data_IF_364798429897
#
_entry.id   IF_364798429897
#
_cell.length_a   1.000
_cell.length_b   1.000
_cell.length_c   1.000
_cell.angle_alpha   90.00
_cell.angle_beta   90.00
_cell.angle_gamma   90.00
#
_symmetry.space_group_name_H-M   'P 1'
#
loop_
_entity.id
_entity.type
_entity.pdbx_description
1 polymer ?
#
# COMPACT_ATOMS: atom_id res chain seq x y z
N UNK A 1 13.62 7.72 11.12
CA UNK A 1 13.39 7.42 10.00
C UNK A 1 14.13 5.54 9.86
N UNK A 2 15.04 4.87 10.28
CA UNK A 2 15.39 3.48 10.24
C UNK A 2 14.50 2.80 11.25
N UNK A 3 14.41 2.97 12.45
CA UNK A 3 13.63 2.52 13.14
C UNK A 3 12.43 1.93 12.77
N UNK A 4 11.61 2.56 11.85
CA UNK A 4 10.44 2.80 11.58
C UNK A 4 10.25 1.82 10.10
N UNK A 5 11.06 2.63 9.83
CA UNK A 5 11.33 0.91 9.06
C UNK A 5 11.28 -0.56 8.96
N UNK A 6 12.34 -0.65 10.11
CA UNK A 6 12.93 -2.08 10.61
C UNK A 6 12.39 -2.68 11.50
N UNK A 7 11.30 -2.01 12.89
CA UNK A 7 10.62 -2.18 13.60
C UNK A 7 9.69 -3.63 12.98
N UNK A 8 8.64 -3.78 11.60
CA UNK A 8 8.31 -4.35 11.64
C UNK A 8 8.89 -5.76 11.45
N UNK A 9 10.19 -5.72 11.37
CA UNK A 9 11.25 -6.67 10.84
C UNK A 9 12.24 -7.06 11.98
N UNK A 10 12.40 -6.83 12.96
CA UNK A 10 12.94 -6.94 14.10
C UNK A 10 13.16 -8.20 14.51
N UNK A 11 12.06 -9.39 14.36
CA UNK A 11 12.53 -10.24 14.99
C UNK A 11 13.12 -11.15 13.63
N UNK A 12 13.88 -11.03 12.34
CA UNK A 12 14.74 -11.05 11.75
C UNK A 12 15.96 -10.56 11.49
N UNK A 13 15.86 -9.43 12.32
CA UNK A 13 17.02 -8.33 12.46
C UNK A 13 17.77 -8.63 14.06
N UNK A 14 17.04 -9.44 14.83
CA UNK A 14 17.90 -9.86 15.68
C UNK A 14 19.18 -11.06 16.36
N UNK A 15 20.00 -11.12 16.99
CA UNK A 15 20.57 -12.44 17.11
C UNK A 15 20.23 -12.28 18.52
N UNK A 16 19.59 -13.40 19.35
CA UNK A 16 19.31 -13.25 20.84
C UNK A 16 18.37 -12.36 21.08
N UNK A 17 19.13 -11.44 22.21
CA UNK A 17 18.56 -10.29 22.49
C UNK A 17 19.04 -8.67 22.09
N UNK A 18 19.85 -9.14 20.55
CA UNK A 18 20.32 -8.22 19.97
C UNK A 18 19.83 -7.84 18.64
N UNK A 19 19.53 -6.41 18.11
CA UNK A 19 19.74 -6.13 16.69
C UNK A 19 20.76 -6.26 16.05
N UNK A 20 21.37 -6.67 15.26
CA UNK A 20 22.48 -6.91 13.89
C UNK A 20 22.23 -5.19 13.34
N UNK A 21 22.83 -4.61 13.61
CA UNK A 21 23.05 -3.08 13.18
C UNK A 21 23.52 -2.79 11.94
N UNK A 22 24.16 -3.54 11.52
CA UNK A 22 24.41 -3.99 9.69
C UNK A 22 23.90 -4.67 8.94
N UNK A 23 22.79 -5.71 9.55
CA UNK A 23 21.71 -6.02 8.75
C UNK A 23 20.69 -5.56 8.82
N UNK A 24 20.34 -4.85 9.62
CA UNK A 24 19.41 -3.82 10.12
C UNK A 24 19.78 -2.47 9.13
N UNK A 25 20.58 -2.39 8.80
CA UNK A 25 21.02 -0.88 8.18
C UNK A 25 20.87 -1.14 6.97
N UNK A 26 21.55 -2.36 6.18
CA UNK A 26 21.50 -2.83 4.64
C UNK A 26 20.12 -3.43 4.08
N UNK A 27 18.95 -3.99 5.42
CA UNK A 27 17.56 -3.74 5.17
C UNK A 27 16.84 -2.62 4.75
N UNK A 28 16.99 -1.73 5.59
CA UNK A 28 16.57 -0.57 5.62
C UNK A 28 16.76 0.99 4.19
N UNK A 29 18.47 0.35 3.99
CA UNK A 29 18.88 1.27 2.92
C UNK A 29 17.85 0.34 1.25
N UNK A 30 17.96 -0.58 1.73
CA UNK A 30 17.19 -1.53 0.86
C UNK A 30 15.76 -1.12 0.35
N UNK A 31 14.82 -0.63 1.60
CA UNK A 31 14.19 -0.17 1.39
C UNK A 31 13.47 1.40 1.01
N UNK A 32 14.57 2.07 1.47
CA UNK A 32 14.96 3.79 0.97
C UNK A 32 15.20 3.36 -0.44
N UNK A 33 15.83 2.52 -0.84
CA UNK A 33 16.10 2.53 -2.48
C UNK A 33 14.35 1.97 -3.24
N UNK A 34 13.57 0.95 -2.99
CA UNK A 34 12.78 0.18 -3.25
C UNK A 34 11.93 1.21 -3.29
N UNK A 35 11.60 2.06 -2.75
CA UNK A 35 10.77 3.13 -2.97
C UNK A 35 10.72 4.00 -3.23
N UNK A 36 12.24 4.50 -3.17
CA UNK A 36 12.43 5.99 -3.39
C UNK A 36 12.26 6.76 -2.58
N UNK A 37 12.78 6.61 -1.58
CA UNK A 37 12.16 7.35 -0.50
C UNK A 37 13.63 8.74 -0.70
N UNK A 38 13.36 9.72 -0.79
CA UNK A 38 13.92 10.99 -0.93
C UNK A 38 14.16 11.65 0.82
N UNK A 39 15.58 11.42 1.39
CA UNK A 39 15.98 11.31 2.25
C UNK A 39 17.26 11.73 2.42
N UNK A 40 18.14 12.86 3.22
CA UNK A 40 19.55 12.99 3.19
C UNK A 40 20.20 11.80 4.13
N UNK A 41 19.76 10.70 5.08
CA UNK A 41 20.16 9.38 5.78
C UNK A 41 19.05 9.08 6.15
N UNK A 42 19.11 7.53 6.44
CA UNK A 42 18.59 6.83 7.10
C UNK A 42 17.95 7.52 8.53
N UNK A 43 18.96 7.97 9.40
CA UNK A 43 18.58 8.31 10.70
C UNK A 43 17.91 9.43 10.88
N UNK A 44 17.32 10.02 9.22
CA UNK A 44 16.66 11.56 9.50
C UNK A 44 15.39 11.22 10.49
N UNK A 45 14.54 11.83 10.55
CA UNK A 45 13.51 12.01 11.33
C UNK A 45 11.92 11.88 10.67
N UNK A 46 11.29 11.17 10.92
CA UNK A 46 9.98 11.27 9.95
C UNK A 46 9.40 12.26 9.51
N UNK A 47 9.18 13.05 10.76
CA UNK A 47 8.48 14.36 10.75
C UNK A 47 8.89 15.17 9.50
N UNK A 48 9.97 15.35 10.07
CA UNK A 48 10.78 16.23 8.48
C UNK A 48 10.48 15.67 7.11
N UNK A 49 10.31 14.61 6.77
CA UNK A 49 9.79 14.37 5.60
C UNK A 49 9.08 15.00 4.66
N UNK A 50 8.42 15.28 3.43
CA UNK A 50 7.34 15.26 2.94
C UNK A 50 6.65 14.55 3.29
N UNK A 51 4.91 14.88 2.74
CA UNK A 51 4.12 14.05 2.87
C UNK A 51 4.00 12.63 2.34
N UNK A 52 4.98 12.58 1.35
CA UNK A 52 4.44 11.54 -0.13
C UNK A 52 5.60 10.14 1.00
N UNK A 53 6.94 10.89 1.02
CA UNK A 53 8.03 10.48 1.58
C UNK A 53 7.28 9.78 3.35
N UNK A 54 6.77 10.64 3.59
CA UNK A 54 6.40 9.74 5.27
C UNK A 54 5.36 8.94 4.78
N UNK A 55 3.98 8.93 4.04
CA UNK A 55 3.68 7.79 3.65
C UNK A 55 4.17 6.43 2.91
N UNK A 56 5.49 6.89 2.13
CA UNK A 56 6.55 5.41 1.72
C UNK A 56 7.08 5.12 3.31
N UNK A 57 7.35 5.48 3.94
CA UNK A 57 7.67 5.18 5.28
C UNK A 57 6.76 3.76 5.59
N UNK A 58 5.75 4.43 5.90
CA UNK A 58 4.38 3.53 6.38
C UNK A 58 4.54 2.32 5.37
N UNK A 59 4.44 2.68 3.99
CA UNK A 59 4.15 1.56 3.21
C UNK A 59 5.58 0.48 3.28
N UNK A 60 6.58 0.90 3.75
CA UNK A 60 7.71 0.33 3.98
C UNK A 60 8.30 -0.21 5.27
N UNK A 61 6.87 0.28 6.25
CA UNK A 61 7.31 -0.13 7.62
C UNK A 61 6.35 -1.53 7.54
N UNK A 62 5.45 -1.78 6.58
CA UNK A 62 4.32 -3.04 6.36
C UNK A 62 4.85 -3.75 5.42
N UNK A 63 5.99 -3.59 4.11
CA UNK A 63 6.61 -4.11 3.50
C UNK A 63 8.01 -5.35 4.37
N UNK A 64 8.39 -4.75 5.28
CA UNK A 64 9.65 -5.02 5.59
C UNK A 64 8.81 -6.59 6.48
N UNK A 65 7.18 -6.44 6.67
CA UNK A 65 6.85 -7.46 7.89
C UNK A 65 6.49 -8.56 7.02
N UNK A 66 6.83 -8.78 5.55
CA UNK A 66 6.47 -9.87 4.51
C UNK A 66 5.04 -10.75 5.02
N UNK A 67 4.43 -9.94 5.36
CA UNK A 67 2.75 -10.81 5.27
C UNK A 67 2.26 -11.73 4.56
N UNK A 68 1.93 -13.02 4.08
CA UNK A 68 0.87 -13.40 3.22
C UNK A 68 -0.06 -12.46 2.54
N UNK A 69 -0.83 -11.59 3.15
CA UNK A 69 -1.67 -10.62 3.18
C UNK A 69 -2.05 -8.74 3.56
N UNK A 70 -1.87 -8.20 2.47
CA UNK A 70 -1.58 -7.01 3.13
C UNK A 70 -2.96 -6.20 3.40
N UNK A 71 -3.55 -5.37 4.13
CA UNK A 71 -4.58 -4.80 4.60
C UNK A 71 -4.34 -3.31 4.47
N UNK A 72 -4.41 -2.83 3.49
CA UNK A 72 -4.00 -1.61 3.12
C UNK A 72 -5.21 -0.33 3.24
N UNK A 73 -5.41 0.48 3.86
CA UNK A 73 -6.84 1.32 4.90
C UNK A 73 -6.26 3.30 3.60
N UNK A 74 -6.54 2.99 2.77
CA UNK A 74 -6.89 4.43 2.30
C UNK A 74 -5.06 4.67 2.38
N UNK A 75 -3.77 3.92 1.57
CA UNK A 75 -3.06 4.19 1.94
C UNK A 75 -2.26 5.49 0.48
N UNK A 76 -3.05 5.99 0.12
CA UNK A 76 -2.90 6.98 -0.66
C UNK A 76 -3.57 7.88 -0.34
N UNK A 77 -4.03 8.26 0.85
CA UNK A 77 -4.98 9.25 1.50
C UNK A 77 -4.09 10.62 1.66
N UNK A 78 -4.29 12.03 1.42
CA UNK A 78 -3.28 13.48 1.55
C UNK A 78 -2.06 13.08 1.37
N UNK A 79 -1.99 13.20 0.11
CA UNK A 79 -0.58 13.24 -0.62
C UNK A 79 -0.60 13.53 -2.00
N UNK A 80 0.19 13.99 -2.69
CA UNK A 80 0.55 14.56 -4.10
C UNK A 80 0.03 13.46 -4.99
N UNK A 81 -0.36 13.93 -6.19
CA UNK A 81 -0.45 13.09 -7.05
C UNK A 81 1.19 12.00 -7.79
N UNK A 82 1.74 12.33 -7.91
CA UNK A 82 3.31 12.19 -8.15
C UNK A 82 3.01 11.00 -6.87
N UNK A 83 3.29 11.21 -5.97
CA UNK A 83 3.63 10.37 -4.73
C UNK A 83 2.40 9.39 -4.53
N UNK A 84 1.62 9.45 -4.80
CA UNK A 84 0.23 8.40 -5.12
C UNK A 84 0.37 7.64 -6.37
N UNK A 85 1.34 8.22 -7.58
CA UNK A 85 1.44 7.21 -8.43
C UNK A 85 2.51 6.32 -8.43
N UNK A 86 3.35 6.73 -7.38
CA UNK A 86 4.81 5.95 -6.91
C UNK A 86 4.22 4.77 -5.94
N UNK A 87 3.04 5.09 -5.06
CA UNK A 87 3.08 4.13 -3.83
C UNK A 87 2.15 2.70 -4.65
N UNK A 88 0.65 3.55 -5.71
CA UNK A 88 0.74 2.25 -6.27
C UNK A 88 0.93 1.87 -6.72
N UNK A 89 1.83 1.72 -7.48
CA UNK A 89 3.39 0.97 -8.84
C UNK A 89 3.68 -0.11 -7.68
N UNK A 90 3.90 0.48 -6.44
CA UNK A 90 4.88 -0.33 -5.33
C UNK A 90 3.75 -1.41 -5.53
N UNK A 91 2.75 -0.71 -4.64
CA UNK A 91 1.55 -1.89 -4.46
C UNK A 91 1.52 -2.79 -5.08
N UNK A 92 0.86 -2.49 -6.81
CA UNK A 92 1.22 -3.38 -7.85
C UNK A 92 2.11 -4.20 -7.40
N UNK A 93 3.24 -3.55 -8.34
CA UNK A 93 4.31 -4.57 -8.72
C UNK A 93 4.78 -4.94 -7.86
N UNK A 94 5.12 -4.97 -6.58
CA UNK A 94 6.16 -5.04 -5.50
C UNK A 94 5.38 -6.15 -4.20
N UNK A 95 4.25 -5.55 -3.80
CA UNK A 95 3.38 -6.35 -3.11
C UNK A 95 2.71 -7.07 -3.79
N UNK A 96 1.60 -6.81 -4.39
CA UNK A 96 0.55 -7.51 -5.46
C UNK A 96 1.69 -9.05 -5.95
N UNK A 97 2.79 -8.89 -6.06
CA UNK A 97 3.31 -10.34 -6.85
C UNK A 97 3.41 -11.20 -5.87
N UNK A 98 3.58 -10.92 -4.48
CA UNK A 98 4.33 -12.06 -3.41
C UNK A 98 3.30 -12.89 -2.16
N UNK A 99 1.99 -11.41 -2.24
CA UNK A 99 1.16 -11.90 -1.40
C UNK A 99 -0.41 -11.28 -1.74
N UNK A 100 -0.87 -11.78 -0.85
CA UNK A 100 -2.75 -10.92 -1.00
C UNK A 100 -2.59 -9.75 -0.70
N UNK A 101 -3.35 -8.57 -1.75
CA UNK A 101 -3.67 -7.20 -1.39
C UNK A 101 -4.64 -7.11 -1.28
N UNK A 102 -5.71 -6.74 -0.20
CA UNK A 102 -6.70 -5.93 0.13
C UNK A 102 -6.21 -4.76 0.37
N UNK A 103 -7.27 -3.55 -0.36
CA UNK A 103 -7.32 -2.12 -0.09
C UNK A 103 -8.06 -1.60 -0.66
N UNK A 104 -8.66 0.04 0.50
CA UNK A 104 -9.42 0.99 -0.04
C UNK A 104 -8.82 1.86 -0.49
N UNK A 105 -10.11 3.16 -1.48
CA UNK A 105 -8.61 3.65 -2.27
C UNK A 105 -10.21 5.08 -1.94
N UNK A 106 -9.58 5.80 -1.88
CA UNK A 106 -11.04 6.81 -1.52
C UNK A 106 -11.56 7.78 -3.14
N UNK A 107 -10.28 7.67 -4.30
CA UNK A 107 -10.62 7.41 -5.64
C UNK A 107 -10.82 6.19 -6.37
N UNK A 108 -12.03 6.48 -7.29
CA UNK A 108 -12.29 4.95 -7.94
C UNK A 108 -11.03 4.80 -9.46
N UNK A 109 -10.16 5.81 -9.77
CA UNK A 109 -9.26 5.98 -10.43
C UNK A 109 -8.33 4.88 -9.87
N UNK A 110 -7.94 4.82 -8.49
CA UNK A 110 -6.73 4.04 -7.70
C UNK A 110 -7.18 2.86 -8.02
N UNK A 111 -8.27 2.21 -7.91
CA UNK A 111 -8.59 1.24 -7.94
C UNK A 111 -8.88 -0.20 -8.83
N UNK A 112 -9.48 0.77 -10.08
CA UNK A 112 -8.80 0.69 -11.37
C UNK A 112 -7.69 0.64 -11.91
N UNK A 113 -6.85 1.50 -11.79
CA UNK A 113 -5.60 0.95 -12.29
C UNK A 113 -4.76 -0.48 -11.47
N UNK A 114 -4.58 -0.30 -9.88
CA UNK A 114 -3.93 -1.83 -9.89
C UNK A 114 -4.99 -2.90 -9.45
N UNK A 115 -6.47 -2.90 -9.07
CA UNK A 115 -6.78 -4.27 -8.77
C UNK A 115 -6.78 -5.06 -9.55
N UNK A 116 -6.60 -6.51 -9.64
CA UNK A 116 -7.61 -7.32 -10.29
C UNK A 116 -8.76 -7.77 -10.18
N UNK A 117 -9.84 -7.40 -8.73
CA UNK A 117 -10.68 -7.66 -8.31
C UNK A 117 -11.23 -6.09 -7.03
N UNK A 118 -12.60 -5.99 -7.91
CA UNK A 118 -13.07 -4.71 -7.25
C UNK A 118 -14.53 -5.44 -6.10
N UNK A 119 -14.57 -5.50 -4.86
CA UNK A 119 -15.87 -5.65 -4.10
C UNK A 119 -16.62 -4.12 -3.58
N UNK A 120 -17.47 -4.34 -4.43
CA UNK A 120 -18.76 -3.05 -3.59
C UNK A 120 -19.59 -3.81 -2.48
N UNK A 121 -19.29 -2.38 -1.34
CA UNK A 121 -20.15 -2.84 0.12
C UNK A 121 -20.92 -1.97 0.00
N UNK A 122 -21.97 -2.08 0.49
CA UNK A 122 -23.05 -1.30 0.42
C UNK A 122 -24.12 -1.89 1.88
N UNK A 123 -24.43 -0.93 2.84
CA UNK A 123 -24.89 -1.80 4.22
C UNK A 123 -24.43 -2.84 4.83
N UNK A 124 -23.15 -2.71 5.06
CA UNK A 124 -22.33 -4.19 4.97
C UNK A 124 -22.35 -4.94 4.46
N UNK A 125 -22.82 -5.29 3.43
CA UNK A 125 -23.00 -6.20 2.63
C UNK A 125 -22.07 -6.01 0.80
N UNK A 126 -21.65 -7.03 0.59
CA UNK A 126 -21.06 -7.05 -0.71
C UNK A 126 -22.51 -7.09 -1.52
N UNK A 127 -22.65 -6.46 -2.66
CA UNK A 127 -23.62 -6.17 -3.44
C UNK A 127 -22.84 -6.50 -5.00
N UNK A 128 -21.90 -5.96 -5.55
CA UNK A 128 -21.41 -6.39 -6.28
C UNK A 128 -20.22 -6.80 -6.84
N UNK A 129 -19.38 -7.38 -7.83
CA UNK A 129 -18.09 -7.59 -7.84
C UNK A 129 -17.57 -8.14 -9.11
N UNK A 130 -16.03 -7.26 -9.48
CA UNK A 130 -15.88 -7.11 -10.49
C UNK A 130 -14.35 -7.48 -10.67
N UNK A 131 -14.09 -7.95 -11.98
CA UNK A 131 -12.94 -8.77 -12.22
C UNK A 131 -12.51 -7.68 -13.06
N UNK A 132 -11.12 -7.37 -13.19
CA UNK A 132 -10.24 -6.90 -14.31
C UNK A 132 -10.35 -7.23 -15.64
N UNK A 133 -10.59 -6.28 -16.55
CA UNK A 133 -11.33 -5.85 -17.81
C UNK A 133 -12.98 -5.81 -18.31
N UNK A 134 -13.44 -6.24 -16.89
CA UNK A 134 -14.68 -5.78 -17.55
C UNK A 134 -14.98 -4.96 -15.87
N UNK A 135 -14.62 -3.82 -15.61
CA UNK A 135 -14.92 -2.50 -14.93
C UNK A 135 -13.74 -1.56 -15.34
N UNK A 136 -14.53 -0.57 -15.20
CA UNK A 136 -13.99 0.78 -15.64
C UNK A 136 -14.69 2.10 -14.10
N UNK A 137 -14.36 3.39 -14.64
CA UNK A 137 -14.60 4.08 -13.18
C UNK A 137 -15.90 4.14 -13.20
N UNK A 138 -16.91 3.92 -14.43
CA UNK A 138 -17.90 4.65 -14.69
C UNK A 138 -19.22 3.31 -14.17
N UNK A 139 -18.95 2.01 -14.41
CA UNK A 139 -19.39 0.68 -13.99
C UNK A 139 -18.84 0.82 -12.61
N UNK A 140 -17.81 0.87 -11.62
CA UNK A 140 -18.26 0.93 -10.37
C UNK A 140 -18.44 2.33 -9.82
N UNK A 141 -18.71 3.37 -10.27
CA UNK A 141 -19.43 4.17 -9.81
C UNK A 141 -21.12 4.35 -9.45
N UNK A 142 -21.53 3.42 -11.26
CA UNK A 142 -23.04 2.91 -11.14
C UNK A 142 -23.24 2.22 -9.68
N UNK A 143 -22.58 0.99 -9.63
CA UNK A 143 -22.37 -0.16 -8.65
C UNK A 143 -22.76 0.69 -7.19
N UNK A 144 -21.52 1.59 -6.55
CA UNK A 144 -22.17 2.06 -5.58
C UNK A 144 -23.18 2.87 -5.53
N UNK A 145 -23.66 3.43 -6.23
CA UNK A 145 -24.79 4.50 -6.26
C UNK A 145 -26.10 3.50 -6.26
N UNK A 146 -25.47 2.21 -6.55
CA UNK A 146 -27.32 1.40 -6.53
C UNK A 146 -28.12 1.59 -7.92
N UNK A 147 -27.28 2.04 -9.09
CA UNK A 147 -28.08 2.08 -10.25
C UNK A 147 -28.03 1.27 -11.34
N UNK A 148 -27.10 0.04 -10.64
CA UNK A 148 -26.66 -0.94 -11.72
C UNK A 148 -27.45 -2.10 -11.33
N UNK A 149 -28.90 -1.44 -11.02
CA UNK A 149 -29.87 -2.96 -10.69
C UNK A 149 -30.65 -3.54 -11.87
N UNK A 150 -29.65 -3.50 -13.17
CA UNK A 150 -30.36 -4.06 -13.98
C UNK A 150 -29.49 -5.59 -14.66
N UNK A 151 -29.00 -6.11 -13.64
CA UNK A 151 -28.10 -7.38 -13.46
C UNK A 151 -28.11 -8.44 -12.59
N UNK A 152 -29.21 -8.20 -11.86
CA UNK A 152 -29.35 -9.19 -10.51
C UNK A 152 -31.05 -9.46 -10.74
N UNK A 153 -30.75 -10.71 -12.19
CA UNK A 153 -31.71 -11.73 -12.26
C UNK A 153 -31.56 -12.92 -12.77
#
# INVERSE_FOLDING_TARGET
MRENLSLSSLKHLTRGAFINKREERKAVEGLIDMLSIVTPSPEQEVHNLSGGNRQKVVVGKIFAARPLVYLLDEPTRGIDISAKKSILAIIKERLASRAGVLMTAPGLEDLVSVCDRILVLCGGRVVNEFYRGAFGERELYLAIHGMDRARAV
#
